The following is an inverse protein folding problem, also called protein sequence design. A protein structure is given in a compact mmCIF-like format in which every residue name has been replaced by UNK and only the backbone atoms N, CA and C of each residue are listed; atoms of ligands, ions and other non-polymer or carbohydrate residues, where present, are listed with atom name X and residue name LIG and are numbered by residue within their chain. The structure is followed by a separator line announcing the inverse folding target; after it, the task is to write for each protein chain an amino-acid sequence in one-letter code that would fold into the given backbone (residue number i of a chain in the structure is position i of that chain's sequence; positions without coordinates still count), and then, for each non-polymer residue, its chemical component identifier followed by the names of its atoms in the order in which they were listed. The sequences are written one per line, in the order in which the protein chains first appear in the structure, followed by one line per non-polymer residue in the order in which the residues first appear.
data_IF_630656055351
#
_entry.id   IF_630656055351
#
_cell.length_a   1.000
_cell.length_b   1.000
_cell.length_c   1.000
_cell.angle_alpha   90.00
_cell.angle_beta   90.00
_cell.angle_gamma   90.00
#
_symmetry.space_group_name_H-M   'P 1'
#
loop_
_entity.id
_entity.type
_entity.pdbx_description
1 polymer ?
#
# COMPACT_ATOMS: atom_id res chain seq x y z
N UNK A 1 -8.81 -4.12 17.42
CA UNK A 1 -6.81 -3.88 17.52
C UNK A 1 -6.80 -3.52 16.00
N UNK A 2 -6.73 -2.52 16.04
CA UNK A 2 -6.05 -1.89 14.36
C UNK A 2 -4.58 -1.44 14.30
N UNK A 3 -4.32 -2.61 13.59
CA UNK A 3 -2.78 -2.30 12.91
C UNK A 3 -1.50 -3.06 14.20
N UNK A 4 -1.73 -3.44 14.91
CA UNK A 4 -1.19 -4.47 15.60
C UNK A 4 -1.14 -5.72 15.80
N UNK A 5 0.26 -6.51 15.71
CA UNK A 5 0.44 -7.66 15.80
C UNK A 5 0.21 -8.24 17.95
N UNK A 6 0.01 -9.28 17.85
CA UNK A 6 -0.40 -9.76 18.67
C UNK A 6 0.89 -9.63 19.89
N UNK A 7 2.27 -10.08 19.00
CA UNK A 7 3.37 -9.94 19.81
C UNK A 7 3.20 -8.77 20.54
N UNK A 8 2.86 -7.47 19.38
CA UNK A 8 2.93 -5.61 20.39
C UNK A 8 2.28 -5.30 21.22
N UNK A 9 0.79 -6.20 21.07
CA UNK A 9 0.04 -6.15 22.28
C UNK A 9 0.52 -6.79 23.08
N UNK A 10 1.06 -7.59 23.34
CA UNK A 10 1.44 -8.50 24.54
C UNK A 10 2.83 -8.01 25.13
N UNK A 11 3.47 -7.11 24.36
CA UNK A 11 4.43 -5.88 24.65
C UNK A 11 3.92 -4.59 24.80
N UNK A 12 2.61 -4.36 25.49
CA UNK A 12 2.42 -3.12 25.55
C UNK A 12 2.74 -1.78 25.25
N UNK A 13 2.93 -2.06 23.50
CA UNK A 13 2.87 -1.06 22.33
C UNK A 13 2.30 -0.57 21.55
N UNK A 14 0.83 -0.76 22.06
CA UNK A 14 -0.34 -0.14 21.76
C UNK A 14 -0.49 1.41 21.85
N UNK A 15 -0.32 1.72 22.49
CA UNK A 15 0.14 3.51 22.43
C UNK A 15 0.77 4.02 21.24
N UNK A 16 1.83 3.35 21.11
CA UNK A 16 2.47 3.51 20.06
C UNK A 16 2.29 2.91 18.74
N UNK A 17 1.16 2.16 18.76
CA UNK A 17 1.01 1.63 17.24
C UNK A 17 0.53 2.38 16.27
N UNK A 18 0.74 1.70 15.13
CA UNK A 18 1.01 3.09 14.09
C UNK A 18 -1.01 3.44 13.82
N UNK A 19 -1.61 3.09 13.85
CA UNK A 19 -3.26 2.64 14.08
C UNK A 19 -3.62 4.15 15.33
N UNK A 20 -3.17 4.12 16.05
CA UNK A 20 -3.24 4.89 17.56
C UNK A 20 -2.98 5.93 17.10
N UNK A 21 -1.50 6.12 16.23
CA UNK A 21 -1.21 7.30 16.03
C UNK A 21 -2.26 7.96 14.84
N UNK A 22 -3.04 7.15 13.94
CA UNK A 22 -3.47 7.56 12.49
C UNK A 22 -5.16 8.41 13.53
N UNK A 23 -5.16 7.65 14.41
CA UNK A 23 -6.99 7.80 15.08
C UNK A 23 -6.55 9.17 15.93
N UNK A 24 -5.45 8.97 16.55
CA UNK A 24 -5.51 9.85 17.64
C UNK A 24 -5.13 11.34 16.56
N UNK A 25 -4.26 11.31 15.43
CA UNK A 25 -4.18 12.05 14.65
C UNK A 25 -5.76 13.05 14.32
N UNK A 26 -6.73 12.14 14.02
CA UNK A 26 -7.70 12.50 13.23
C UNK A 26 -8.83 13.39 14.18
N UNK A 27 -8.62 12.45 15.15
CA UNK A 27 -9.00 12.92 16.60
C UNK A 27 -9.02 14.24 17.23
N UNK A 28 -7.94 14.24 17.31
CA UNK A 28 -6.92 15.96 17.64
C UNK A 28 -7.43 17.30 16.52
N UNK A 29 -7.47 16.78 15.36
CA UNK A 29 -7.87 17.80 14.64
C UNK A 29 -9.36 17.73 14.04
N UNK A 30 -10.32 16.91 14.73
CA UNK A 30 -12.15 17.10 14.94
C UNK A 30 -12.10 16.42 13.24
N UNK A 31 -11.50 15.52 12.56
CA UNK A 31 -11.38 14.94 11.63
C UNK A 31 -12.36 13.30 11.84
N UNK A 32 -13.24 12.88 11.31
CA UNK A 32 -13.87 11.26 11.86
C UNK A 32 -13.44 10.76 10.76
N UNK A 33 -12.78 9.76 10.47
CA UNK A 33 -11.91 8.91 9.64
C UNK A 33 -13.37 7.62 9.44
N UNK A 34 -13.55 7.50 10.42
CA UNK A 34 -14.96 6.31 10.48
C UNK A 34 -16.41 6.58 9.72
N UNK A 35 -16.27 8.08 9.68
CA UNK A 35 -17.29 8.85 8.67
C UNK A 35 -17.13 9.12 6.95
N UNK A 36 -15.10 8.99 7.11
CA UNK A 36 -14.78 8.98 6.08
C UNK A 36 -14.31 8.22 4.75
N UNK A 37 -14.55 6.78 5.89
CA UNK A 37 -14.18 5.81 5.30
C UNK A 37 -14.46 4.45 5.57
N UNK A 38 -14.92 3.39 5.03
CA UNK A 38 -16.10 2.01 5.09
C UNK A 38 -14.67 1.20 6.47
N UNK A 39 -14.96 0.51 7.43
CA UNK A 39 -14.38 -0.43 8.02
C UNK A 39 -13.66 -1.48 7.27
N UNK A 40 -13.98 -1.71 6.30
CA UNK A 40 -12.63 -2.51 5.51
C UNK A 40 -11.23 -1.51 4.93
N UNK A 41 -11.68 -0.73 4.30
CA UNK A 41 -10.49 0.44 4.03
C UNK A 41 -9.76 0.89 5.12
N UNK A 42 -10.14 0.88 6.45
CA UNK A 42 -9.74 1.37 8.02
C UNK A 42 -8.55 -0.46 7.75
N UNK A 43 -8.97 -1.56 7.69
CA UNK A 43 -8.49 -2.38 8.06
C UNK A 43 -7.41 -2.79 6.88
N UNK A 44 -7.52 -2.40 5.94
CA UNK A 44 -6.44 -2.35 4.30
C UNK A 44 -5.53 -1.40 5.10
N UNK A 45 -5.83 0.19 5.74
CA UNK A 45 -4.85 1.03 6.04
C UNK A 45 -4.22 0.04 7.78
N UNK A 46 -5.07 -0.34 7.88
CA UNK A 46 -4.32 -0.72 9.39
C UNK A 46 -3.37 -2.18 8.83
N UNK A 47 -3.42 -3.19 7.93
CA UNK A 47 -2.44 -4.06 7.06
C UNK A 47 -1.13 -3.69 6.76
N UNK A 48 -1.24 -2.33 5.92
CA UNK A 48 -0.17 -1.41 5.63
C UNK A 48 0.65 -1.27 6.76
N UNK A 49 0.35 -0.96 7.71
CA UNK A 49 1.14 -0.21 8.64
C UNK A 49 1.92 -1.75 9.15
N UNK A 50 1.10 -2.65 9.48
CA UNK A 50 1.69 -3.85 9.94
C UNK A 50 2.64 -4.71 9.38
N UNK A 51 1.90 -4.59 7.82
CA UNK A 51 3.59 -5.38 6.74
C UNK A 51 4.39 -4.21 6.53
N UNK A 52 4.47 -3.24 6.48
CA UNK A 52 5.61 -2.17 6.71
C UNK A 52 6.56 -2.02 7.93
N UNK A 53 6.01 -2.55 8.98
CA UNK A 53 6.91 -2.76 10.02
C UNK A 53 7.46 -4.30 10.15
N UNK A 54 6.42 -5.09 9.55
CA UNK A 54 7.40 -6.49 9.42
C UNK A 54 8.64 -6.44 8.19
N UNK A 55 8.43 -5.79 7.77
CA UNK A 55 9.24 -5.48 6.29
C UNK A 55 10.76 -4.78 7.17
N UNK A 56 10.41 -3.81 7.55
CA UNK A 56 11.43 -3.60 8.13
C UNK A 56 12.55 -4.10 9.32
N UNK A 57 11.66 -5.13 10.19
CA UNK A 57 11.91 -5.78 11.17
C UNK A 57 12.68 -6.96 10.40
N UNK A 58 12.68 -7.70 9.36
CA UNK A 58 13.04 -8.50 8.18
C UNK A 58 14.38 -7.71 7.31
N UNK A 59 14.17 -6.49 6.79
CA UNK A 59 15.36 -5.82 6.52
C UNK A 59 16.72 -5.91 7.42
N UNK A 60 15.95 -5.27 8.76
CA UNK A 60 17.14 -5.07 10.09
C UNK A 60 17.76 -6.57 10.32
N UNK A 61 16.66 -7.88 10.34
CA UNK A 61 17.48 -9.05 10.56
C UNK A 61 18.49 -9.91 9.26
N UNK A 62 18.12 -9.10 8.19
CA UNK A 62 18.65 -9.07 7.16
C UNK A 62 19.91 -8.52 6.95
N UNK A 63 20.12 -7.73 7.44
CA UNK A 63 21.18 -6.65 7.73
C UNK A 63 21.00 -5.75 5.86
N UNK A 64 19.73 -5.67 5.34
CA UNK A 64 19.81 -4.68 4.16
C UNK A 64 20.05 -3.19 4.24
N UNK A 65 20.42 -2.69 3.13
CA UNK A 65 19.91 -1.51 3.41
C UNK A 65 19.27 -0.70 3.93
N UNK A 66 19.60 0.42 5.01
CA UNK A 66 18.75 1.26 5.63
C UNK A 66 17.96 2.41 4.45
N UNK A 67 16.93 2.81 4.93
CA UNK A 67 15.85 3.83 4.03
C UNK A 67 17.36 4.90 4.38
N UNK A 68 17.26 6.08 3.06
CA UNK A 68 17.88 7.01 2.68
C UNK A 68 17.21 8.26 3.54
N UNK A 69 18.19 9.04 4.74
CA UNK A 69 17.34 10.01 5.03
C UNK A 69 17.29 10.93 4.33
N UNK A 70 16.49 11.68 4.64
CA UNK A 70 16.39 13.34 3.81
C UNK A 70 16.07 14.19 5.01
N UNK A 71 17.29 15.22 4.78
CA UNK A 71 17.08 16.79 5.87
C UNK A 71 16.46 17.75 5.45
N UNK A 72 15.51 17.67 4.63
CA UNK A 72 15.03 19.75 3.71
C UNK A 72 14.43 20.23 4.76
N UNK A 73 15.50 21.41 4.93
CA UNK A 73 15.00 22.79 5.64
C UNK A 73 13.75 23.47 5.59
N UNK A 74 12.98 23.41 6.04
CA UNK A 74 11.56 23.93 5.67
C UNK A 74 11.47 25.54 5.71
N UNK A 75 11.04 25.65 3.86
CA UNK A 75 10.96 26.53 3.08
C UNK A 75 9.99 27.76 4.10
N UNK A 76 10.53 28.86 3.79
CA UNK A 76 9.29 29.60 4.88
C UNK A 76 7.93 29.48 4.05
N UNK A 77 6.66 29.33 4.68
CA UNK A 77 5.68 29.24 4.32
C UNK A 77 4.84 30.51 3.67
N UNK A 78 5.28 30.86 3.32
CA UNK A 78 4.65 32.52 2.82
C UNK A 78 4.10 32.76 1.27
N UNK A 79 5.13 31.54 0.60
CA UNK A 79 4.51 31.40 -0.44
C UNK A 79 2.69 30.31 -0.44
N UNK A 80 1.80 30.76 -1.81
CA UNK A 80 0.86 29.54 -2.16
C UNK A 80 1.40 28.27 -1.79
N UNK A 81 0.67 27.63 -1.68
CA UNK A 81 0.88 25.98 -1.29
C UNK A 81 1.74 25.46 -2.87
N UNK A 82 1.33 25.45 -3.94
CA UNK A 82 1.48 25.36 -5.50
C UNK A 82 2.94 25.87 -6.13
N UNK A 83 3.53 26.87 -5.24
CA UNK A 83 4.73 27.44 -5.68
C UNK A 83 5.53 26.71 -4.66
N UNK A 84 5.29 26.79 -3.22
CA UNK A 84 5.59 25.41 -2.38
C UNK A 84 6.38 24.40 -2.67
N UNK A 85 5.08 23.61 -3.68
CA UNK A 85 5.20 22.47 -4.69
C UNK A 85 6.52 22.48 -5.77
N UNK A 86 6.10 23.28 -6.43
CA UNK A 86 7.15 23.74 -7.53
C UNK A 86 8.82 23.61 -6.82
N UNK A 87 9.26 24.35 -6.21
CA UNK A 87 10.19 24.31 -5.45
C UNK A 87 10.45 23.15 -4.29
N UNK A 88 9.79 22.46 -4.16
CA UNK A 88 9.72 21.08 -3.56
C UNK A 88 10.86 20.37 -4.56
N UNK A 89 10.32 20.12 -5.83
CA UNK A 89 9.82 19.59 -6.40
C UNK A 89 11.26 19.62 -6.91
N UNK A 90 12.03 21.05 -7.69
CA UNK A 90 13.30 21.66 -8.32
C UNK A 90 14.44 20.97 -6.88
N UNK A 91 14.09 21.14 -5.49
CA UNK A 91 14.92 20.89 -4.43
C UNK A 91 15.28 18.83 -3.98
N UNK A 92 14.45 18.71 -4.24
CA UNK A 92 13.91 17.13 -4.24
C UNK A 92 15.08 16.58 -5.63
N UNK A 93 14.89 17.07 -6.78
CA UNK A 93 15.52 16.69 -8.24
C UNK A 93 17.33 17.04 -8.04
N UNK A 94 17.50 17.91 -7.22
CA UNK A 94 18.89 18.82 -7.35
C UNK A 94 19.82 17.62 -6.19
N UNK A 95 18.93 17.27 -5.01
CA UNK A 95 19.77 16.67 -3.86
C UNK A 95 19.36 14.94 -4.57
N UNK A 96 19.11 14.75 -5.14
CA UNK A 96 19.08 13.06 -5.98
C UNK A 96 19.81 13.36 -7.58
N UNK A 97 20.47 14.59 -7.78
CA UNK A 97 21.06 14.60 -8.99
C UNK A 97 20.35 14.17 -10.23
N UNK A 98 18.98 13.92 -10.34
CA UNK A 98 18.41 13.89 -11.27
C UNK A 98 17.97 14.56 -12.31
N UNK A 99 18.91 16.14 -12.70
CA UNK A 99 18.74 17.03 -13.45
C UNK A 99 17.16 17.24 -13.57
N UNK A 100 17.41 17.43 -15.30
CA UNK A 100 15.71 17.46 -15.79
C UNK A 100 15.75 16.63 -16.56
N UNK A 101 15.86 14.98 -16.42
CA UNK A 101 15.61 14.61 -17.54
C UNK A 101 14.60 13.21 -17.12
N UNK A 102 13.64 13.11 -17.48
CA UNK A 102 12.41 11.96 -17.33
C UNK A 102 12.89 11.04 -16.23
N UNK A 103 12.11 10.58 -15.50
CA UNK A 103 12.66 9.88 -14.42
C UNK A 103 12.29 8.49 -14.64
N UNK A 104 12.94 7.93 -15.18
CA UNK A 104 12.67 6.19 -15.50
C UNK A 104 11.48 5.95 -15.00
N UNK A 105 11.86 5.06 -13.88
CA UNK A 105 10.92 4.77 -12.79
C UNK A 105 10.97 5.18 -11.28
N UNK A 106 9.67 5.49 -11.05
CA UNK A 106 9.47 5.84 -9.94
C UNK A 106 9.63 5.20 -8.77
N UNK A 107 8.76 3.52 -9.09
CA UNK A 107 9.07 2.05 -8.29
C UNK A 107 10.67 2.09 -7.99
N UNK A 108 11.77 1.85 -9.06
CA UNK A 108 13.00 2.05 -8.88
C UNK A 108 13.89 2.85 -8.10
N UNK A 109 13.30 3.86 -8.54
CA UNK A 109 13.99 5.65 -7.73
C UNK A 109 13.59 5.29 -5.96
N UNK A 110 12.40 5.01 -5.65
CA UNK A 110 12.12 4.91 -4.28
C UNK A 110 12.50 3.56 -3.59
N UNK A 111 12.77 2.41 -4.29
CA UNK A 111 12.46 1.05 -3.78
C UNK A 111 14.61 0.69 -3.93
N UNK A 112 14.60 1.04 -5.02
CA UNK A 112 16.25 0.62 -4.81
C UNK A 112 17.29 1.40 -4.82
N UNK A 113 16.83 2.98 -5.41
CA UNK A 113 17.92 4.41 -4.41
C UNK A 113 17.69 4.80 -3.09
N UNK A 114 16.19 4.73 -2.68
CA UNK A 114 16.25 5.25 -1.63
C UNK A 114 15.60 4.25 -0.13
N UNK A 115 15.57 2.98 -0.66
CA UNK A 115 15.31 1.54 0.32
C UNK A 115 14.01 1.61 1.07
N UNK A 116 12.99 2.85 0.20
CA UNK A 116 11.13 2.61 0.85
C UNK A 116 10.51 1.50 0.80
N UNK A 117 9.73 1.26 1.49
CA UNK A 117 8.82 0.39 1.33
C UNK A 117 7.60 0.87 0.44
N UNK A 118 7.46 -0.37 -0.93
CA UNK A 118 6.19 0.31 -1.55
C UNK A 118 4.76 -1.24 -1.24
N UNK A 119 4.05 -0.94 -1.46
CA UNK A 119 2.57 -1.95 -1.56
C UNK A 119 1.86 -1.16 -2.40
N UNK A 120 1.19 -2.33 -3.50
CA UNK A 120 0.13 -1.58 -4.19
C UNK A 120 -0.90 -3.05 -3.71
N UNK A 121 -2.26 -2.36 -4.14
CA UNK A 121 -3.61 -2.69 -3.96
C UNK A 121 -4.59 -2.17 -4.62
N UNK A 122 -5.46 -3.21 -4.87
CA UNK A 122 -6.64 -2.48 -5.84
C UNK A 122 -7.96 -2.02 -5.32
N UNK A 123 -9.03 -1.43 -6.10
CA UNK A 123 -9.93 -1.08 -5.79
C UNK A 123 -11.15 -1.97 -5.37
N UNK A 124 -10.75 -3.24 -4.92
CA UNK A 124 -11.40 -4.48 -4.68
C UNK A 124 -11.45 -4.90 -2.83
N UNK A 125 -10.20 -4.13 -2.58
CA UNK A 125 -9.56 -4.46 -1.47
C UNK A 125 -9.82 -2.84 -0.83
N UNK A 126 -9.29 -1.53 -1.17
CA UNK A 126 -9.38 -0.57 -0.98
C UNK A 126 -10.19 0.28 -1.90
N UNK A 127 -11.36 0.88 -0.92
CA UNK A 127 -12.11 2.04 -1.61
C UNK A 127 -11.57 2.92 -2.64
N UNK A 128 -11.88 3.55 -3.83
CA UNK A 128 -11.72 4.07 -4.86
C UNK A 128 -11.44 5.41 -4.28
N UNK A 129 -12.10 5.84 -2.86
CA UNK A 129 -11.91 7.15 -2.42
C UNK A 129 -10.73 7.22 -1.77
N UNK A 130 -9.73 6.58 -1.86
CA UNK A 130 -8.23 6.64 -1.18
C UNK A 130 -7.37 5.91 -2.53
N UNK A 131 -6.24 7.02 -3.07
CA UNK A 131 -5.30 6.63 -3.94
C UNK A 131 -4.15 6.45 -3.61
N UNK A 132 -4.12 6.82 -2.40
CA UNK A 132 -2.72 6.19 -1.92
C UNK A 132 -2.88 6.60 -0.28
N UNK A 133 -1.63 6.06 0.54
CA UNK A 133 -1.50 6.02 1.71
C UNK A 133 0.13 6.16 1.89
N UNK A 134 0.69 6.98 2.82
CA UNK A 134 1.95 6.96 3.51
C UNK A 134 2.66 6.97 4.86
N UNK A 135 3.59 6.25 5.23
CA UNK A 135 3.86 5.98 6.20
C UNK A 135 5.46 6.44 6.84
N UNK A 136 6.53 7.40 7.83
CA UNK A 136 7.71 7.52 7.86
C UNK A 136 7.58 6.29 8.80
N UNK A 137 7.20 5.65 9.69
CA UNK A 137 7.64 4.75 10.80
C UNK A 137 6.92 3.43 10.73
N UNK A 138 8.01 2.66 10.65
CA UNK A 138 9.05 2.37 11.75
C UNK A 138 10.10 2.77 10.47
N UNK A 139 9.75 2.87 8.98
CA UNK A 139 10.46 3.38 7.91
C UNK A 139 9.36 4.16 7.02
N UNK A 140 10.11 4.82 5.72
CA UNK A 140 9.45 5.54 4.91
C UNK A 140 8.77 4.46 4.10
N UNK A 141 7.35 4.52 3.59
CA UNK A 141 6.43 3.22 3.06
C UNK A 141 5.40 4.31 2.26
N UNK A 142 5.04 3.51 1.12
CA UNK A 142 3.78 4.10 0.29
C UNK A 142 2.55 3.00 -0.04
N UNK A 143 1.65 3.53 -0.06
CA UNK A 143 0.74 2.35 -0.24
C UNK A 143 0.18 3.29 -1.60
N UNK A 144 -0.16 2.41 -2.61
CA UNK A 144 -0.87 2.98 -3.69
C UNK A 144 -2.39 2.07 -4.01
N UNK A 145 -3.31 2.71 -4.60
CA UNK A 145 -4.35 1.99 -4.88
C UNK A 145 -4.58 1.83 -6.39
N UNK A 146 -4.32 1.08 -6.78
CA UNK A 146 -4.16 0.98 -8.15
C UNK A 146 -5.59 0.89 -9.10
N UNK A 147 -6.59 2.21 -8.65
CA UNK A 147 -7.31 2.75 -9.44
C UNK A 147 -7.18 2.71 -10.78
N UNK A 148 -8.22 2.06 -11.72
CA UNK A 148 -7.95 2.23 -13.09
C UNK A 148 -6.59 0.76 -13.68
N UNK A 149 -6.27 -0.11 -12.72
CA UNK A 149 -5.68 -1.06 -13.00
C UNK A 149 -4.49 -0.65 -13.25
N UNK A 150 -3.66 -1.62 -13.25
CA UNK A 150 -1.78 -1.78 -13.68
C UNK A 150 -1.74 -1.32 -15.12
N UNK A 151 -2.63 -1.66 -16.04
CA UNK A 151 -2.24 -0.57 -16.70
C UNK A 151 -2.33 0.75 -16.98
N UNK A 152 -2.89 1.51 -15.97
CA UNK A 152 -3.00 3.03 -15.86
C UNK A 152 -1.69 3.22 -15.14
N UNK A 153 -0.15 2.86 -15.45
CA UNK A 153 1.50 3.22 -14.54
C UNK A 153 1.35 4.35 -14.77
N UNK A 154 0.84 5.39 -15.60
CA UNK A 154 0.83 6.75 -15.48
C UNK A 154 0.47 7.55 -14.23
N UNK A 155 -0.65 7.07 -13.64
CA UNK A 155 -1.18 7.30 -12.63
C UNK A 155 -0.59 7.04 -11.46
N UNK A 156 -0.25 5.71 -11.32
CA UNK A 156 0.39 5.32 -10.07
C UNK A 156 1.73 5.76 -9.90
N UNK A 157 3.27 6.42 -11.09
CA UNK A 157 4.46 7.13 -10.36
C UNK A 157 3.63 8.86 -10.33
N UNK A 158 2.49 9.26 -10.67
CA UNK A 158 1.67 10.80 -10.23
C UNK A 158 1.45 10.49 -8.64
N UNK A 159 0.94 9.47 -8.38
CA UNK A 159 0.56 8.90 -7.24
C UNK A 159 1.96 8.79 -6.31
N UNK A 160 2.66 8.31 -6.59
CA UNK A 160 3.78 7.80 -6.08
C UNK A 160 4.90 9.11 -5.83
N UNK A 161 4.51 9.74 -6.66
CA UNK A 161 5.77 10.99 -6.54
C UNK A 161 4.91 12.24 -5.67
N UNK A 162 3.03 12.11 -5.34
CA UNK A 162 2.30 12.70 -4.47
C UNK A 162 2.72 12.50 -3.27
N UNK A 163 2.47 10.87 -3.00
CA UNK A 163 3.08 10.75 -0.98
C UNK A 163 4.92 11.02 -0.98
N UNK A 164 5.54 10.60 -2.30
CA UNK A 164 6.58 11.18 -1.80
C UNK A 164 6.78 12.75 -1.15
N UNK A 165 6.16 13.61 -1.91
CA UNK A 165 6.19 14.96 -1.12
C UNK A 165 5.34 14.65 -0.01
N UNK A 166 4.60 14.08 0.93
CA UNK A 166 4.34 14.15 2.25
C UNK A 166 5.12 13.68 2.74
N UNK A 167 5.85 11.91 2.29
CA UNK A 167 6.91 12.02 3.62
C UNK A 167 8.19 12.54 3.37
N UNK A 168 8.49 13.55 2.48
CA UNK A 168 9.60 14.70 2.95
C UNK A 168 8.81 15.98 3.27
N UNK A 169 7.87 16.29 3.43
CA UNK A 169 7.75 17.72 4.05
C UNK A 169 6.56 18.10 4.61
N UNK A 170 5.72 16.96 4.83
CA UNK A 170 4.64 16.64 5.65
C UNK A 170 4.43 15.91 6.69
N UNK A 171 4.79 15.18 6.71
CA UNK A 171 5.17 13.81 7.64
C UNK A 171 6.21 14.44 8.59
N UNK A 172 6.26 14.14 9.86
CA UNK A 172 7.44 14.41 10.66
C UNK A 172 7.52 13.07 11.94
N UNK A 173 8.23 12.36 12.25
CA UNK A 173 8.02 11.55 12.79
C UNK A 173 7.74 11.85 14.33
N UNK A 174 7.77 13.10 14.90
CA UNK A 174 7.23 13.06 16.44
C UNK A 174 6.15 13.90 16.05
N UNK A 175 5.66 14.41 14.99
CA UNK A 175 3.97 14.90 14.80
C UNK A 175 3.16 14.62 13.82
N UNK A 176 3.83 14.09 13.05
CA UNK A 176 2.72 13.66 11.72
C UNK A 176 3.66 11.94 11.17
N UNK A 177 3.37 11.24 11.31
CA UNK A 177 4.30 10.08 10.72
C UNK A 177 3.28 9.18 9.73
N UNK A 178 2.18 9.87 9.36
CA UNK A 178 1.09 8.95 8.58
C UNK A 178 0.73 9.96 7.58
N UNK A 179 0.32 9.91 6.26
CA UNK A 179 -0.54 10.39 5.69
C UNK A 179 -1.71 9.36 4.35
N UNK A 180 -3.10 10.07 4.19
CA UNK A 180 -3.84 9.41 3.31
C UNK A 180 -4.36 10.62 2.40
N UNK A 181 -4.15 9.90 1.02
CA UNK A 181 -4.36 10.81 -0.23
C UNK A 181 -6.03 10.74 -0.77
N UNK A 182 -7.02 11.54 -0.67
CA UNK A 182 -8.34 11.03 -1.83
C UNK A 182 -8.34 11.26 -2.64
N UNK A 183 -9.17 10.54 -3.33
CA UNK A 183 -9.44 10.36 -5.08
C UNK A 183 -9.86 11.57 -5.42
N UNK A 184 -10.14 12.80 -6.61
CA UNK A 184 -10.15 13.59 -6.87
C UNK A 184 -10.14 14.80 -6.05
N UNK A 185 -10.08 16.34 -6.84
CA UNK A 185 -9.84 17.00 -5.81
C UNK A 185 -10.73 17.59 -4.65
N UNK A 186 -10.02 18.08 -3.36
CA UNK A 186 -11.34 18.32 -2.30
C UNK A 186 -12.19 19.15 -2.15
N UNK A 187 -12.81 19.42 -3.44
CA UNK A 187 -14.06 20.44 -4.09
C UNK A 187 -15.08 19.85 -3.47
N UNK A 188 -15.93 20.35 -2.38
CA UNK A 188 -17.15 19.69 -1.86
C UNK A 188 -17.04 18.43 -0.51
N UNK A 189 -15.76 18.15 -0.54
CA UNK A 189 -16.24 17.33 0.41
C UNK A 189 -15.32 18.04 1.68
N UNK A 190 -15.90 17.79 3.13
CA UNK A 190 -16.05 18.40 4.03
C UNK A 190 -15.90 17.63 5.00
N UNK A 191 -15.72 15.96 4.73
CA UNK A 191 -15.33 14.64 5.31
C UNK A 191 -14.37 14.73 5.68
N UNK A 192 -13.44 15.36 4.57
CA UNK A 192 -11.57 14.91 4.62
C UNK A 192 -11.27 16.01 5.46
N UNK A 193 -11.49 16.53 5.87
CA UNK A 193 -10.96 17.85 6.99
C UNK A 193 -10.04 17.15 8.13
N UNK A 194 -8.93 16.55 7.56
CA UNK A 194 -8.65 15.14 8.29
C UNK A 194 -7.29 16.23 9.54
N UNK A 195 -6.72 17.49 8.49
CA UNK A 195 -6.20 18.36 9.28
C UNK A 195 -6.38 19.64 9.30
N UNK A 196 -5.57 21.03 10.04
CA UNK A 196 -5.88 22.19 9.58
C UNK A 196 -4.67 22.29 8.59
N UNK A 197 -5.25 23.11 7.42
CA UNK A 197 -4.36 23.79 6.18
C UNK A 197 -4.84 22.02 5.26
N UNK A 198 -5.29 21.14 5.41
CA UNK A 198 -5.11 19.80 4.60
C UNK A 198 -5.38 20.25 2.82
N UNK A 199 -6.09 21.46 2.99
CA UNK A 199 -6.26 22.14 1.41
C UNK A 199 -4.87 22.11 0.28
N UNK A 200 -3.93 23.21 1.73
CA UNK A 200 -2.88 23.35 0.89
C UNK A 200 -1.84 22.21 1.23
N UNK A 201 -1.58 21.74 1.88
CA UNK A 201 -0.87 20.21 2.18
C UNK A 201 -1.55 19.40 0.81
N UNK A 202 -2.35 19.33 0.39
CA UNK A 202 -3.16 18.24 -0.98
C UNK A 202 -2.87 19.02 -2.48
N UNK A 203 -2.75 20.59 -2.40
CA UNK A 203 -2.06 21.25 -3.22
C UNK A 203 -0.59 21.60 -3.52
N UNK A 204 0.16 21.36 -2.37
CA UNK A 204 1.53 21.50 -2.35
C UNK A 204 1.56 20.07 -2.65
N UNK A 205 1.47 18.90 -2.74
CA UNK A 205 2.06 17.41 -3.15
C UNK A 205 1.65 17.08 -4.49
N UNK A 206 0.25 17.89 -5.39
CA UNK A 206 -0.32 17.61 -6.38
C UNK A 206 0.58 18.78 -6.73
N UNK A 207 1.48 19.83 -6.69
CA UNK A 207 2.04 20.91 -7.34
C UNK A 207 3.60 19.95 -7.64
N UNK A 208 4.14 19.51 -6.61
CA UNK A 208 5.35 18.89 -6.32
C UNK A 208 5.53 17.28 -7.15
N UNK A 209 3.98 16.85 -7.46
CA UNK A 209 4.81 15.48 -8.06
C UNK A 209 4.23 15.94 -9.75
N UNK A 210 3.20 16.98 -10.03
CA UNK A 210 3.66 17.36 -11.67
C UNK A 210 4.76 17.93 -12.08
N UNK A 211 5.74 18.95 -11.39
CA UNK A 211 6.74 19.58 -11.40
C UNK A 211 8.04 18.36 -11.30
N UNK A 212 7.80 17.78 -10.21
CA UNK A 212 8.74 16.70 -9.95
C UNK A 212 9.45 15.61 -11.37
N UNK A 213 7.88 14.88 -12.00
CA UNK A 213 8.17 14.51 -13.00
C UNK A 213 8.12 15.57 -14.49
N UNK A 214 7.59 16.20 -14.72
CA UNK A 214 7.82 16.90 -15.40
C UNK A 214 8.80 18.29 -15.17
N UNK A 215 9.88 18.55 -15.12
CA UNK A 215 10.41 20.13 -15.06
C UNK A 215 10.67 20.70 -16.11
N UNK A 216 10.15 22.05 -15.54
CA UNK A 216 10.26 22.77 -16.67
C UNK A 216 10.85 23.56 -17.66
N UNK A 217 12.39 23.20 -17.63
CA UNK A 217 13.14 23.50 -18.95
C UNK A 217 13.42 22.17 -19.75
N UNK A 218 13.17 20.71 -19.18
CA UNK A 218 12.97 20.34 -20.13
C UNK A 218 11.66 20.15 -21.14
N UNK A 219 10.58 20.42 -19.90
CA UNK A 219 9.13 20.76 -20.76
C UNK A 219 9.38 21.37 -21.45
N UNK A 220 9.46 22.55 -21.40
CA UNK A 220 10.13 24.01 -22.81
C UNK A 220 10.40 23.57 -24.16
N UNK A 221 11.73 22.17 -23.57
CA UNK A 221 12.34 21.81 -24.68
C UNK A 221 11.77 20.70 -25.44
N UNK A 222 10.84 19.86 -25.21
CA UNK A 222 10.07 18.81 -25.35
C UNK A 222 9.09 19.75 -26.47
N UNK A 223 8.45 20.86 -25.91
CA UNK A 223 7.42 21.77 -27.01
C UNK A 223 7.82 22.61 -27.76
N UNK A 224 9.23 23.08 -27.85
CA UNK A 224 9.86 23.29 -28.52
C UNK A 224 9.11 24.37 -29.64
N UNK A 225 8.47 24.33 -30.81
CA UNK A 225 8.51 25.11 -31.75
C UNK A 225 6.93 24.31 -32.07
N UNK A 226 6.43 23.54 -31.02
CA UNK A 226 4.57 23.27 -30.98
C UNK A 226 3.56 24.31 -30.52
N UNK A 227 2.68 24.52 -30.71
CA UNK A 227 0.89 25.16 -30.17
C UNK A 227 1.32 24.60 -28.77
N UNK A 228 1.30 25.12 -27.80
CA UNK A 228 1.53 24.38 -26.30
C UNK A 228 0.36 23.68 -26.02
N UNK A 229 -1.04 24.07 -26.37
CA UNK A 229 -2.09 23.57 -26.78
C UNK A 229 -2.26 22.51 -27.65
N UNK A 230 -1.48 22.36 -28.56
CA UNK A 230 -2.03 21.31 -29.46
C UNK A 230 -1.80 19.84 -28.99
N UNK A 231 -2.79 18.99 -30.00
CA UNK A 231 -2.34 17.69 -29.26
C UNK A 231 -0.90 16.95 -29.67
N UNK A 232 -0.46 17.78 -30.72
CA UNK A 232 0.76 17.07 -30.93
C UNK A 232 1.82 17.67 -29.16
N UNK A 233 1.63 18.69 -28.93
CA UNK A 233 2.88 19.33 -27.29
C UNK A 233 2.02 18.73 -25.91
N UNK A 234 0.88 17.88 -26.40
CA UNK A 234 0.07 16.58 -24.88
C UNK A 234 0.87 15.46 -25.14
N UNK A 235 1.01 14.91 -26.42
CA UNK A 235 1.30 13.81 -26.89
C UNK A 235 3.22 13.42 -26.10
N UNK A 236 3.64 14.47 -26.83
CA UNK A 236 4.97 14.70 -26.68
C UNK A 236 5.30 14.54 -25.41
N UNK A 237 4.66 15.14 -24.43
CA UNK A 237 4.65 15.64 -22.58
C UNK A 237 4.57 14.02 -22.00
N UNK A 238 3.34 13.93 -22.77
CA UNK A 238 2.73 12.44 -22.47
C UNK A 238 3.72 11.41 -22.40
N UNK A 239 4.55 11.27 -23.62
CA UNK A 239 5.59 10.04 -23.96
C UNK A 239 6.67 10.56 -23.35
N UNK A 240 7.31 11.47 -23.30
CA UNK A 240 8.79 11.62 -23.00
C UNK A 240 8.29 11.44 -21.32
N UNK A 241 7.56 12.44 -20.74
CA UNK A 241 7.19 12.27 -18.73
C UNK A 241 6.81 11.22 -18.18
N UNK A 242 6.18 10.39 -19.16
CA UNK A 242 5.31 9.04 -18.80
C UNK A 242 4.66 9.96 -17.68
N UNK A 243 3.56 10.66 -17.75
CA UNK A 243 2.46 11.05 -17.63
C UNK A 243 1.17 11.33 -17.93
N UNK A 244 0.03 10.84 -17.43
CA UNK A 244 -1.25 11.35 -18.10
C UNK A 244 -1.61 12.31 -18.19
N UNK A 245 -2.76 12.43 -19.75
CA UNK A 245 -3.04 13.65 -20.23
C UNK A 245 -3.45 15.04 -19.65
N UNK A 246 -4.34 14.48 -18.60
CA UNK A 246 -5.26 15.58 -17.75
C UNK A 246 -3.66 16.24 -16.94
N UNK A 247 -2.36 15.79 -16.32
CA UNK A 247 -1.46 16.42 -15.80
C UNK A 247 -0.50 16.68 -16.87
N UNK A 248 -0.30 16.60 -18.09
CA UNK A 248 0.38 17.26 -19.59
C UNK A 248 -0.39 18.65 -19.78
N UNK A 249 -1.90 18.54 -19.69
CA UNK A 249 -2.28 19.64 -20.17
C UNK A 249 -2.34 20.95 -18.70
N UNK A 250 -2.55 20.60 -17.43
CA UNK A 250 -2.23 20.85 -16.41
C UNK A 250 -1.03 21.77 -16.41
N UNK A 251 0.27 20.73 -16.85
CA UNK A 251 1.50 21.16 -16.96
C UNK A 251 2.00 22.06 -17.84
N UNK A 252 1.37 22.22 -19.20
CA UNK A 252 1.30 22.98 -20.06
C UNK A 252 0.29 24.14 -19.90
N UNK A 253 -0.68 24.33 -19.39
CA UNK A 253 -1.08 25.09 -18.60
C UNK A 253 -0.85 26.41 -18.35
N UNK A 254 0.16 25.45 -17.24
CA UNK A 254 0.81 26.68 -16.33
C UNK A 254 2.09 27.09 -16.80
N UNK A 255 2.82 26.37 -17.66
CA UNK A 255 3.70 26.94 -17.99
C UNK A 255 3.81 27.35 -19.31
N UNK A 256 2.52 27.52 -20.22
CA UNK A 256 2.74 28.50 -20.78
C UNK A 256 1.26 29.74 -21.01
N UNK A 257 0.81 29.93 -19.60
CA UNK A 257 -0.25 30.69 -19.04
C UNK A 257 -1.40 30.25 -19.80
N UNK A 258 -1.89 28.75 -19.91
CA UNK A 258 -3.52 28.81 -20.88
C UNK A 258 -4.17 28.93 -19.79
N UNK A 259 -5.27 29.44 -20.25
CA UNK A 259 -6.11 29.54 -19.71
C UNK A 259 -7.29 28.29 -19.24
N UNK A 260 -8.36 28.82 -18.25
CA UNK A 260 -8.86 26.94 -17.88
C UNK A 260 -10.28 26.70 -18.78
N UNK A 261 -10.15 27.85 -19.68
CA UNK A 261 -11.35 27.45 -21.03
C UNK A 261 -10.82 27.08 -22.09
N UNK A 262 -8.96 27.02 -22.08
CA UNK A 262 -8.72 26.51 -23.00
C UNK A 262 -8.07 25.31 -22.83
N UNK A 263 -7.66 24.64 -21.56
CA UNK A 263 -7.44 23.59 -20.65
C UNK A 263 -8.43 22.55 -21.03
N UNK A 264 -10.08 23.33 -20.48
CA UNK A 264 -10.96 22.55 -20.48
C UNK A 264 -11.62 21.85 -21.84
N UNK A 265 -11.12 22.95 -23.48
CA UNK A 265 -10.75 22.59 -24.38
C UNK A 265 -10.42 21.75 -24.95
N UNK A 266 -8.62 21.44 -24.53
CA UNK A 266 -8.22 20.93 -24.98
C UNK A 266 -8.61 18.93 -24.00
N UNK A 267 -8.67 19.20 -22.63
CA UNK A 267 -8.80 17.93 -22.14
C UNK A 267 -10.41 17.21 -23.13
N UNK A 268 -11.57 17.85 -23.58
CA UNK A 268 -12.62 17.48 -24.31
C UNK A 268 -12.71 17.06 -25.87
N UNK A 269 -11.07 17.41 -26.43
CA UNK A 269 -10.50 16.63 -27.60
C UNK A 269 -10.33 14.83 -27.23
N UNK A 270 -10.44 13.98 -28.28
CA UNK A 270 -10.25 13.22 -28.64
C UNK A 270 -8.43 12.79 -28.78
N UNK A 271 -8.07 12.01 -27.62
CA UNK A 271 -6.90 11.92 -27.51
C UNK A 271 -6.22 10.66 -28.84
N UNK A 272 -5.02 11.69 -29.23
CA UNK A 272 -4.05 11.22 -30.09
C UNK A 272 -2.87 9.61 -29.28
N UNK A 273 -3.01 10.03 -27.73
CA UNK A 273 -2.03 8.59 -26.76
C UNK A 273 -2.69 7.67 -26.65
N UNK A 274 -1.67 6.99 -26.98
CA UNK A 274 -2.30 5.62 -26.51
C UNK A 274 -0.54 5.62 -25.82
N UNK A 275 -0.79 5.48 -23.80
CA UNK A 275 0.17 4.97 -23.58
C UNK A 275 0.59 3.30 -23.85
N UNK A 276 1.82 3.08 -23.61
CA UNK A 276 2.75 1.81 -23.88
C UNK A 276 2.20 1.05 -22.49
N UNK A 277 1.81 -0.16 -23.10
CA UNK A 277 1.16 -0.81 -21.76
C UNK A 277 2.71 -1.24 -20.60
N UNK A 278 3.82 -1.55 -21.35
CA UNK A 278 4.48 -2.21 -21.14
C UNK A 278 5.96 -0.96 -20.18
N UNK A 279 5.61 -0.76 -19.35
CA UNK A 279 6.32 0.34 -17.87
C UNK A 279 6.88 -0.22 -16.76
N UNK A 280 7.87 0.14 -16.37
CA UNK A 280 8.92 -0.06 -15.53
C UNK A 280 8.16 0.10 -13.82
N UNK A 281 6.68 0.77 -14.46
CA UNK A 281 6.01 1.31 -13.22
C UNK A 281 4.40 0.84 -13.69
N UNK A 282 4.45 0.06 -13.87
CA UNK A 282 3.73 -1.08 -14.04
C UNK A 282 3.51 -2.04 -12.92
N UNK A 283 2.72 -1.96 -11.95
CA UNK A 283 2.94 -2.58 -11.12
C UNK A 283 2.40 -4.32 -11.09
N UNK A 284 3.42 -5.01 -10.97
CA UNK A 284 3.01 -6.66 -11.53
C UNK A 284 2.52 -7.29 -10.11
N UNK A 285 2.81 -7.56 -8.92
CA UNK A 285 2.44 -7.86 -8.07
C UNK A 285 1.61 -6.81 -6.98
N UNK A 286 0.41 -7.07 -6.36
CA UNK A 286 -0.58 -6.59 -5.99
C UNK A 286 -0.64 -7.37 -4.73
N UNK A 287 -1.13 -6.63 -3.71
CA UNK A 287 -1.30 -7.39 -1.85
C UNK A 287 -0.23 -6.92 -1.20
N UNK A 288 -0.74 -6.55 -0.03
CA UNK A 288 0.53 -6.56 1.28
C UNK A 288 1.48 -7.12 0.85
N UNK A 289 0.94 -8.74 1.23
CA UNK A 289 1.74 -9.96 1.40
C UNK A 289 2.51 -11.18 0.01
N UNK A 290 2.45 -10.21 -1.25
CA UNK A 290 2.80 -10.18 -2.38
C UNK A 290 4.10 -9.81 -2.98
N UNK A 291 4.68 -10.21 -3.17
CA UNK A 291 6.06 -9.39 -3.81
C UNK A 291 7.35 -9.32 -3.00
N UNK A 292 7.76 -8.20 -2.31
CA UNK A 292 9.32 -7.99 -1.77
C UNK A 292 9.21 -8.68 -0.03
N UNK A 293 7.67 -8.60 0.30
CA UNK A 293 7.42 -8.88 1.41
C UNK A 293 7.83 -10.33 2.00
N UNK A 294 6.56 -10.91 0.83
CA UNK A 294 7.04 -12.94 0.85
C UNK A 294 8.74 -13.06 0.88
N UNK A 295 9.29 -12.25 -0.22
CA UNK A 295 10.75 -13.16 -0.57
C UNK A 295 11.81 -12.47 0.50
N UNK A 296 11.47 -11.27 1.28
CA UNK A 296 11.96 -11.16 2.35
C UNK A 296 11.94 -12.14 3.28
N UNK A 297 11.04 -12.92 3.65
CA UNK A 297 10.39 -13.44 4.70
C UNK A 297 10.85 -14.46 4.42
N UNK A 298 10.96 -15.54 3.39
CA UNK A 298 11.18 -16.59 2.63
C UNK A 298 12.60 -16.53 3.10
N UNK A 299 13.23 -15.31 2.31
CA UNK A 299 14.87 -15.14 2.79
C UNK A 299 15.34 -15.77 4.37
N UNK A 300 14.40 -14.61 5.11
CA UNK A 300 15.36 -14.52 6.42
C UNK A 300 14.82 -15.78 7.17
N UNK A 301 13.88 -16.50 6.83
CA UNK A 301 13.80 -18.33 7.24
C UNK A 301 14.47 -18.91 6.78
N UNK A 302 15.13 -18.79 5.58
CA UNK A 302 15.85 -19.77 5.17
C UNK A 302 17.55 -19.49 5.67
N UNK A 303 17.58 -18.30 6.14
CA UNK A 303 18.84 -17.73 6.49
C UNK A 303 18.72 -18.33 8.45
N UNK A 304 18.00 -18.78 8.87
CA UNK A 304 17.60 -18.95 10.54
C UNK A 304 17.23 -17.67 10.92
N UNK A 305 16.92 -16.67 10.64
CA UNK A 305 16.65 -15.09 10.94
C UNK A 305 15.39 -14.99 12.11
N UNK A 306 14.18 -15.94 11.38
CA UNK A 306 12.77 -16.26 11.84
C UNK A 306 12.73 -17.72 11.62
N UNK A 307 11.59 -17.92 12.83
CA UNK A 307 10.93 -19.29 12.90
C UNK A 307 10.04 -19.36 11.93
N UNK A 308 9.41 -21.00 11.20
CA UNK A 308 8.35 -20.78 10.40
C UNK A 308 7.08 -20.50 10.87
N UNK A 309 6.80 -20.12 12.13
CA UNK A 309 5.76 -19.79 12.91
C UNK A 309 5.57 -17.73 12.71
N UNK A 310 6.56 -17.83 12.66
CA UNK A 310 6.74 -15.72 12.51
C UNK A 310 6.96 -15.71 10.96
N UNK A 311 7.28 -16.30 10.44
CA UNK A 311 6.87 -16.44 8.78
C UNK A 311 5.83 -16.88 8.41
N UNK A 312 4.76 -17.53 8.71
CA UNK A 312 3.11 -17.60 8.44
C UNK A 312 2.31 -16.68 9.25
N UNK A 313 2.66 -16.26 9.85
CA UNK A 313 1.75 -15.03 10.39
C UNK A 313 2.39 -13.90 9.88
N UNK A 314 3.60 -13.34 9.62
CA UNK A 314 3.67 -12.58 8.72
C UNK A 314 2.70 -12.59 7.36
N UNK A 315 3.21 -13.76 6.51
CA UNK A 315 2.36 -13.99 5.69
C UNK A 315 1.01 -14.50 5.41
N UNK A 316 0.36 -14.66 6.48
CA UNK A 316 -0.86 -15.16 6.74
C UNK A 316 -1.06 -16.49 6.34
N UNK A 317 -0.11 -17.29 6.43
CA UNK A 317 -0.56 -18.56 6.21
C UNK A 317 -0.94 -19.51 6.99
N UNK A 318 -1.89 -20.08 7.04
CA UNK A 318 -2.11 -21.38 7.32
C UNK A 318 -1.24 -22.29 8.29
N UNK A 319 -1.04 -23.08 9.49
CA UNK A 319 -0.27 -24.07 9.99
C UNK A 319 0.28 -25.25 9.05
N UNK A 320 -1.51 -25.71 8.36
CA UNK A 320 -1.44 -26.57 7.60
C UNK A 320 -1.21 -26.41 6.24
N UNK A 321 -0.86 -25.28 5.20
CA UNK A 321 -0.54 -25.25 4.25
C UNK A 321 1.06 -24.76 4.13
N UNK A 322 1.73 -24.94 2.48
CA UNK A 322 3.20 -24.71 2.49
C UNK A 322 2.84 -23.27 2.94
N UNK A 323 4.23 -22.89 2.55
CA UNK A 323 5.07 -21.12 2.56
C UNK A 323 4.73 -21.20 1.35
N UNK A 324 4.94 -19.79 0.79
CA UNK A 324 5.60 -20.17 -0.97
C UNK A 324 6.67 -19.86 -1.38
N UNK A 325 6.79 -20.37 -2.15
CA UNK A 325 7.72 -20.56 -3.17
C UNK A 325 8.64 -22.25 -3.09
N UNK A 326 10.08 -22.31 -3.78
CA UNK A 326 10.39 -23.90 -3.62
C UNK A 326 11.24 -24.21 -3.05
N UNK A 327 10.15 -25.66 -2.35
CA UNK A 327 11.48 -26.70 -1.88
C UNK A 327 12.25 -26.28 -0.57
N UNK A 328 11.86 -27.08 0.67
CA UNK A 328 12.99 -26.92 1.95
C UNK A 328 11.76 -27.48 3.20
N UNK A 329 12.40 -28.33 3.91
CA UNK A 329 11.21 -28.97 5.31
C UNK A 329 11.33 -27.72 5.70
N UNK A 330 11.69 -26.45 5.66
CA UNK A 330 11.56 -24.65 6.60
C UNK A 330 9.78 -24.67 5.64
N UNK A 331 9.60 -24.94 4.72
CA UNK A 331 8.59 -24.22 4.01
C UNK A 331 7.44 -25.50 3.96
N UNK A 332 7.37 -26.35 4.63
CA UNK A 332 6.62 -27.27 4.49
C UNK A 332 5.47 -27.19 5.78
N UNK A 333 3.99 -27.55 5.72
CA UNK A 333 3.18 -27.50 6.74
C UNK A 333 3.85 -27.95 7.95
N UNK A 334 3.40 -27.14 8.92
CA UNK A 334 3.67 -27.64 10.51
C UNK A 334 2.84 -28.61 11.02
N UNK A 335 1.27 -28.28 10.50
CA UNK A 335 0.34 -29.34 10.95
C UNK A 335 -0.07 -30.33 9.71
N UNK A 336 -0.07 -31.26 9.80
CA UNK A 336 -0.91 -32.25 8.66
C UNK A 336 -2.20 -31.72 8.52
N UNK A 337 -2.97 -32.30 7.28
CA UNK A 337 -4.57 -31.94 6.92
C UNK A 337 -5.48 -32.85 8.12
N UNK A 338 -4.74 -34.32 8.53
CA UNK A 338 -5.16 -35.01 9.02
C UNK A 338 -5.35 -34.70 10.23
N UNK A 339 -4.11 -34.10 11.28
CA UNK A 339 -4.47 -33.22 12.62
C UNK A 339 -4.88 -32.37 12.41
N UNK A 340 -5.19 -31.54 11.55
CA UNK A 340 -5.90 -29.99 11.57
C UNK A 340 -7.26 -30.56 11.43
N UNK A 341 -7.90 -31.76 10.66
CA UNK A 341 -9.33 -32.11 10.54
C UNK A 341 -9.52 -32.75 12.26
N UNK A 342 -8.40 -33.69 12.54
CA UNK A 342 -8.82 -34.20 14.30
C UNK A 342 -9.04 -33.07 15.21
N UNK A 343 -8.15 -31.72 15.33
CA UNK A 343 -8.77 -30.33 16.07
C UNK A 343 -9.72 -30.19 15.57
N UNK A 344 -10.33 -29.62 14.24
CA UNK A 344 -11.71 -29.02 14.50
C UNK A 344 -12.52 -29.88 14.76
N UNK A 345 -12.75 -31.23 14.26
CA UNK A 345 -13.53 -31.57 14.79
C UNK A 345 -13.69 -32.14 16.52
N UNK A 346 -12.83 -32.17 17.13
CA UNK A 346 -12.56 -31.83 18.41
C UNK A 346 -13.33 -30.81 19.20
N UNK A 347 -12.84 -29.68 18.59
CA UNK A 347 -13.35 -28.41 18.50
C UNK A 347 -14.98 -27.95 18.48
N UNK A 348 -15.56 -28.66 17.27
CA UNK A 348 -16.77 -28.80 17.15
C UNK A 348 -17.77 -29.46 18.23
N UNK A 349 -17.37 -30.92 18.58
CA UNK A 349 -18.01 -31.23 19.20
C UNK A 349 -17.87 -30.80 20.55
N UNK A 350 -16.88 -29.94 21.33
CA UNK A 350 -16.35 -29.34 22.33
C UNK A 350 -17.41 -28.35 22.48
N UNK A 351 -18.09 -27.45 21.41
CA UNK A 351 -18.86 -26.53 21.81
C UNK A 351 -20.31 -26.92 21.41
N UNK A 352 -20.99 -27.73 21.21
CA UNK A 352 -21.60 -28.50 20.93
C UNK A 352 -22.63 -29.66 22.53
N UNK A 353 -20.83 -29.68 22.91
CA UNK A 353 -21.39 -30.95 24.30
C UNK A 353 -19.97 -30.48 25.10
N UNK A 354 -20.20 -30.46 26.72
CA UNK A 354 -19.45 -30.08 27.46
C UNK A 354 -18.72 -31.49 27.81
N UNK A 355 -18.56 -32.69 27.21
CA UNK A 355 -17.59 -33.94 27.44
C UNK A 355 -16.13 -34.01 26.84
N UNK A 356 -15.27 -34.57 27.31
CA UNK A 356 -13.96 -34.38 26.90
C UNK A 356 -13.65 -35.66 25.32
N UNK A 357 -14.28 -35.00 24.22
CA UNK A 357 -14.17 -36.15 22.90
C UNK A 357 -12.46 -35.64 23.00
N UNK A 358 -11.97 -37.06 22.11
CA UNK A 358 -10.41 -37.29 21.70
C UNK A 358 -11.14 -37.45 20.52
N UNK A 359 -10.31 -37.21 19.40
CA UNK A 359 -10.02 -38.07 17.99
C UNK A 359 -9.20 -39.59 18.00
N UNK A 360 -9.15 -39.94 17.21
CA UNK A 360 -7.95 -41.19 16.85
C UNK A 360 -7.65 -40.96 15.96
N UNK A 361 -8.51 -40.92 14.75
CA UNK A 361 -7.84 -40.45 13.34
C UNK A 361 -8.84 -40.11 12.59
N UNK A 362 -7.94 -39.15 11.24
CA UNK A 362 -9.26 -38.58 10.01
C UNK A 362 -8.89 -39.37 8.62
N UNK A 363 -9.60 -39.36 8.28
CA UNK A 363 -9.80 -40.16 6.93
C UNK A 363 -9.91 -38.92 6.03
N UNK A 364 -9.46 -38.85 4.45
CA UNK A 364 -9.77 -38.38 3.34
C UNK A 364 -10.60 -39.08 2.89
N UNK A 365 -11.43 -38.21 2.35
CA UNK A 365 -13.14 -38.41 1.70
C UNK A 365 -13.54 -37.77 0.09
N UNK A 366 -14.42 -38.22 -0.18
CA UNK A 366 -14.78 -37.51 -1.47
C UNK A 366 -15.13 -35.88 -1.28
N UNK A 367 -16.34 -36.13 -0.08
CA UNK A 367 -16.62 -34.69 0.21
C UNK A 367 -15.58 -34.04 1.65
N UNK A 368 -14.34 -34.83 1.77
CA UNK A 368 -13.53 -33.39 2.98
C UNK A 368 -13.13 -35.06 3.79
N UNK A 369 -13.00 -34.82 5.11
CA UNK A 369 -12.34 -35.72 6.04
C UNK A 369 -13.89 -36.39 7.07
N UNK A 370 -13.55 -37.77 7.28
CA UNK A 370 -14.22 -37.86 8.20
C UNK A 370 -13.12 -38.54 9.26
N UNK A 371 -13.48 -37.64 10.64
CA UNK A 371 -13.28 -37.90 11.69
C UNK A 371 -13.66 -38.44 12.62
N UNK A 372 -12.98 -39.63 13.32
CA UNK A 372 -14.16 -40.22 14.56
C UNK A 372 -13.30 -40.43 16.33
N UNK A 373 -14.38 -39.87 16.84
CA UNK A 373 -14.70 -39.19 17.84
C UNK A 373 -14.75 -40.20 18.89
N UNK A 374 -14.27 -40.10 20.55
CA UNK A 374 -14.74 -41.27 21.51
C UNK A 374 -14.54 -40.55 22.65
N UNK A 375 -15.31 -41.01 23.48
CA UNK A 375 -15.67 -40.22 24.65
C UNK A 375 -16.28 -41.40 25.74
N UNK A 376 -15.48 -42.30 26.16
CA UNK A 376 -15.77 -42.95 27.64
C UNK A 376 -16.12 -43.88 26.27
N UNK A 377 -17.44 -44.73 26.13
CA UNK A 377 -18.01 -45.74 25.40
C UNK A 377 -18.47 -45.32 24.38
N UNK A 378 -19.22 -43.84 24.11
CA UNK A 378 -19.59 -43.11 23.33
C UNK A 378 -18.34 -42.99 21.63
N UNK A 379 -18.77 -43.21 20.85
CA UNK A 379 -18.24 -42.93 19.24
C UNK A 379 -19.19 -42.16 19.18
N UNK A 380 -18.26 -40.82 17.80
CA UNK A 380 -19.11 -40.03 16.76
C UNK A 380 -18.26 -40.03 15.38
N UNK A 381 -18.86 -40.01 15.12
CA UNK A 381 -17.93 -39.70 13.60
C UNK A 381 -18.49 -38.06 13.25
N UNK A 382 -17.72 -36.99 12.70
CA UNK A 382 -17.64 -36.58 12.48
C UNK A 382 -16.83 -35.63 10.76
N UNK A 383 -18.27 -35.25 10.22
CA UNK A 383 -17.54 -34.81 8.56
C UNK A 383 -17.00 -33.38 8.49
N UNK A 384 -15.97 -33.33 7.60
CA UNK A 384 -15.46 -31.89 7.52
C UNK A 384 -15.07 -31.53 5.96
N UNK A 385 -15.50 -30.27 5.93
CA UNK A 385 -15.29 -30.37 4.39
C UNK A 385 -13.87 -30.66 3.84
N UNK A 386 -13.21 -30.22 2.75
CA UNK A 386 -11.57 -30.25 2.18
C UNK A 386 -10.45 -29.36 2.82
N UNK A 387 -11.72 -28.39 3.51
CA UNK A 387 -10.52 -27.11 4.04
C UNK A 387 -10.33 -27.74 5.52
N UNK A 388 -11.49 -28.71 5.97
CA UNK A 388 -11.23 -29.06 7.41
C UNK A 388 -12.37 -27.87 8.08
N UNK A 389 -12.71 -27.62 7.78
CA UNK A 389 -14.09 -27.26 8.20
C UNK A 389 -14.98 -27.82 8.29
N UNK A 390 -16.07 -27.41 9.66
CA UNK A 390 -17.29 -28.39 9.86
C UNK A 390 -18.19 -28.49 8.96
N UNK A 391 -19.30 -29.03 8.04
CA UNK A 391 -19.88 -28.94 6.71
C UNK A 391 -21.49 -29.04 7.47
N UNK A 392 -21.33 -29.02 8.60
CA UNK A 392 -22.95 -28.44 9.08
C UNK A 392 -22.47 -27.91 10.38
N UNK A 393 -22.92 -26.20 9.78
CA UNK A 393 -23.45 -25.11 10.65
C UNK A 393 -24.49 -24.67 10.37
N UNK A 394 -25.26 -25.48 11.24
CA UNK A 394 -26.67 -25.01 11.40
C UNK A 394 -27.09 -24.59 13.19
N UNK A 395 -27.58 -23.50 13.48
CA UNK A 395 -27.79 -23.78 15.24
C UNK A 395 -28.89 -23.94 15.09
N UNK A 396 -28.93 -25.14 15.80
CA UNK A 396 -30.44 -25.66 16.56
C UNK A 396 -31.15 -24.85 17.40
#
# INVERSE_FOLDING_TARGET
LFGLGIEQLLESRAPSSPATLLFRSAAEYGGDLGKALRPEDLRVLGDFLVCTASMHALETQLDCPSARGFSFSRVALSEPAWQQGQEFAARVREELGLGDEPIPSMISLLQDRLHWSLFFITPDRLSSAVEGASTLLPKPAILINLVGGSESWWHTRVCLAHEMCHLLFDSTAQARPYAISPMGGMEGRKEWRLLEHFRGIEQRANAFAVHFLAPSSRLRREVGKLAPDSEQAITAICRTFGIGRVVAIRRLGHEYGLSDETQRRMLEREPDTRHERDHADAAEAHGFRAGRLTALTITALKAGKIDAVSARSILRVPMSEPLPGDGGPELAPLISKERLACYHAEAHLRASDSKPWWSSKAHPTERGWEVQLHCGADERTVVLSPTCEPLDTRPV
#
